data_IF_345173399904
#
_entry.id   IF_345173399904
#
_cell.length_a   1.000
_cell.length_b   1.000
_cell.length_c   1.000
_cell.angle_alpha   90.00
_cell.angle_beta   90.00
_cell.angle_gamma   90.00
#
_symmetry.space_group_name_H-M   'P 1'
#
loop_
_entity.id
_entity.type
_entity.pdbx_description
1 polymer ?
#
# COMPACT_ATOMS: atom_id res chain seq x y z
N UNK A 1 24.82 -68.03 15.32
CA UNK A 1 24.49 -67.69 14.31
C UNK A 1 23.13 -67.73 14.36
N UNK A 2 22.70 -66.34 14.87
CA UNK A 2 20.94 -66.32 14.72
C UNK A 2 21.10 -64.86 13.91
N UNK A 3 20.13 -64.60 12.85
CA UNK A 3 20.04 -63.48 11.88
C UNK A 3 19.17 -62.68 12.81
N UNK A 4 19.80 -61.13 12.60
CA UNK A 4 19.30 -60.18 13.60
C UNK A 4 18.01 -59.86 12.13
N UNK A 5 16.38 -59.69 11.74
CA UNK A 5 15.94 -59.15 11.43
C UNK A 5 15.68 -57.94 11.11
N UNK A 6 16.29 -56.99 10.22
CA UNK A 6 16.34 -55.73 9.85
C UNK A 6 14.50 -55.40 9.21
N UNK A 7 13.76 -55.10 10.61
CA UNK A 7 12.64 -54.47 9.85
C UNK A 7 12.79 -52.87 9.51
N UNK A 8 11.76 -52.80 8.26
CA UNK A 8 12.16 -51.54 7.65
C UNK A 8 11.39 -50.50 8.42
N UNK A 9 12.22 -49.47 8.77
CA UNK A 9 12.12 -48.24 9.15
C UNK A 9 10.81 -47.96 8.69
N UNK A 10 10.10 -47.31 10.00
CA UNK A 10 8.39 -46.84 9.47
C UNK A 10 8.33 -45.80 8.14
N UNK A 11 8.09 -45.58 7.54
CA UNK A 11 8.43 -44.88 6.67
C UNK A 11 7.27 -43.51 7.27
N UNK A 12 8.20 -42.13 7.01
CA UNK A 12 7.73 -40.88 7.38
C UNK A 12 6.42 -40.62 7.22
N UNK A 13 5.40 -40.67 8.41
CA UNK A 13 3.80 -40.05 7.83
C UNK A 13 3.97 -38.71 6.79
N UNK A 14 3.36 -39.13 5.40
CA UNK A 14 3.70 -37.67 4.73
C UNK A 14 2.84 -36.82 5.55
N UNK A 15 3.56 -35.81 5.82
CA UNK A 15 2.77 -34.87 6.10
C UNK A 15 1.76 -34.09 5.64
N UNK A 16 0.45 -33.91 6.20
CA UNK A 16 -0.67 -33.29 5.31
C UNK A 16 0.23 -32.17 4.83
N UNK A 17 0.37 -32.00 3.46
CA UNK A 17 0.46 -30.58 2.94
C UNK A 17 -0.26 -29.39 3.21
N UNK A 18 -0.64 -28.51 4.08
CA UNK A 18 -1.18 -27.35 3.92
C UNK A 18 -1.97 -27.18 3.16
N UNK A 19 -3.01 -26.61 2.56
CA UNK A 19 -3.45 -25.43 1.69
C UNK A 19 -3.37 -23.87 1.97
N UNK A 20 -3.14 -23.88 2.80
CA UNK A 20 -3.16 -22.48 3.54
C UNK A 20 -2.31 -22.38 4.73
N UNK A 21 -1.47 -21.45 5.02
CA UNK A 21 -1.21 -20.69 6.27
C UNK A 21 -1.40 -19.40 6.78
N UNK A 22 -1.74 -19.10 7.71
CA UNK A 22 -2.24 -17.94 8.53
C UNK A 22 -1.61 -17.44 9.28
N UNK A 23 -0.66 -16.14 9.36
CA UNK A 23 0.09 -15.37 9.78
C UNK A 23 -0.80 -14.34 10.73
N UNK A 24 -0.44 -13.75 11.98
CA UNK A 24 -0.58 -12.77 12.28
C UNK A 24 0.70 -11.55 11.95
N UNK A 25 0.33 -10.65 11.16
CA UNK A 25 1.60 -9.69 10.98
C UNK A 25 2.83 -9.52 12.55
N UNK A 26 4.15 -9.77 11.93
CA UNK A 26 5.25 -9.95 12.78
C UNK A 26 5.34 -11.49 13.44
N UNK A 27 4.84 -12.15 13.04
CA UNK A 27 4.52 -14.03 13.56
C UNK A 27 5.50 -14.46 12.76
N UNK A 28 6.07 -15.44 13.47
CA UNK A 28 7.01 -16.30 13.02
C UNK A 28 6.23 -17.85 13.03
N UNK A 29 6.55 -18.68 12.26
CA UNK A 29 5.75 -19.93 12.56
C UNK A 29 6.80 -20.94 11.49
N UNK A 30 7.47 -21.61 12.36
CA UNK A 30 8.64 -22.62 12.21
C UNK A 30 8.05 -23.96 11.97
N UNK A 31 9.20 -24.42 10.66
CA UNK A 31 8.64 -26.06 10.69
C UNK A 31 7.44 -27.08 9.84
N UNK A 32 6.90 -25.80 9.20
CA UNK A 32 6.20 -26.14 8.06
C UNK A 32 6.48 -27.20 6.71
N UNK A 33 5.79 -27.81 7.03
CA UNK A 33 5.60 -28.73 5.48
C UNK A 33 4.92 -27.72 4.73
N UNK A 34 5.50 -27.46 3.51
CA UNK A 34 6.01 -26.77 2.29
C UNK A 34 5.86 -27.49 1.03
N UNK A 35 5.71 -27.46 -0.21
CA UNK A 35 6.18 -28.24 -1.43
C UNK A 35 7.40 -26.90 -1.62
N UNK A 36 8.41 -27.63 -1.75
CA UNK A 36 9.66 -27.02 -2.07
C UNK A 36 9.43 -25.79 -3.13
N UNK A 37 8.88 -25.70 -4.53
CA UNK A 37 8.25 -24.58 -5.25
C UNK A 37 7.78 -23.98 -4.45
N UNK A 38 6.77 -23.96 -3.53
CA UNK A 38 6.24 -22.94 -2.86
C UNK A 38 6.83 -21.94 -1.99
N UNK A 39 7.69 -22.73 -1.66
CA UNK A 39 8.98 -22.08 -0.09
C UNK A 39 9.48 -21.49 -0.76
N UNK A 40 10.46 -21.32 -2.41
CA UNK A 40 11.16 -20.79 -2.87
C UNK A 40 10.34 -19.84 -3.33
N UNK A 41 9.39 -19.88 -4.07
CA UNK A 41 8.45 -18.57 -4.15
C UNK A 41 8.52 -17.71 -3.35
N UNK A 42 7.71 -18.29 -2.14
CA UNK A 42 7.66 -17.31 -0.85
C UNK A 42 9.08 -16.29 -0.71
N UNK A 43 10.05 -17.53 -0.56
CA UNK A 43 11.72 -16.51 0.29
C UNK A 43 12.02 -15.61 -1.21
N UNK A 44 11.72 -15.91 -2.68
CA UNK A 44 11.74 -14.71 -3.56
C UNK A 44 10.77 -13.78 -3.86
N UNK A 45 9.66 -13.81 -3.47
CA UNK A 45 8.57 -13.11 -3.49
C UNK A 45 8.71 -11.84 -1.99
N UNK A 46 8.26 -11.06 -2.08
CA UNK A 46 8.16 -9.80 -0.84
C UNK A 46 7.04 -9.85 0.33
N UNK A 47 6.07 -11.29 0.57
CA UNK A 47 5.27 -11.46 0.90
C UNK A 47 5.36 -11.96 1.95
N UNK A 48 6.27 -12.42 2.79
CA UNK A 48 7.05 -13.59 3.62
C UNK A 48 8.36 -13.70 3.81
N UNK A 49 9.29 -13.47 4.90
CA UNK A 49 10.30 -13.62 4.76
C UNK A 49 10.42 -15.46 5.08
N UNK A 50 10.79 -16.33 4.10
CA UNK A 50 10.20 -18.20 3.98
C UNK A 50 11.67 -18.28 3.62
N UNK A 51 12.34 -19.34 4.40
CA UNK A 51 13.74 -19.33 5.21
C UNK A 51 13.68 -21.26 5.24
N UNK A 52 13.81 -21.68 4.70
CA UNK A 52 13.85 -23.59 4.53
C UNK A 52 14.79 -23.94 6.10
N UNK A 53 14.02 -25.01 6.32
CA UNK A 53 14.75 -25.84 7.78
C UNK A 53 16.25 -26.16 7.51
N UNK A 54 16.90 -25.79 7.90
CA UNK A 54 18.81 -26.50 7.47
C UNK A 54 18.93 -27.89 7.95
N UNK A 55 18.21 -27.95 8.61
CA UNK A 55 18.46 -29.98 9.16
C UNK A 55 17.24 -30.41 8.73
N UNK A 56 15.59 -30.43 8.25
CA UNK A 56 15.06 -31.22 7.71
C UNK A 56 14.54 -30.73 6.29
N UNK A 57 14.85 -31.33 4.78
CA UNK A 57 14.55 -31.02 3.86
C UNK A 57 12.70 -30.70 3.59
N UNK A 58 12.64 -29.94 2.55
CA UNK A 58 10.70 -29.61 2.39
C UNK A 58 10.04 -28.91 4.00
N UNK A 59 10.58 -28.68 4.68
CA UNK A 59 10.18 -27.67 6.03
C UNK A 59 11.14 -26.39 5.50
N UNK A 60 10.10 -25.24 6.24
CA UNK A 60 9.77 -24.10 6.03
C UNK A 60 9.65 -22.80 7.11
N UNK A 61 10.64 -22.43 7.92
CA UNK A 61 10.26 -21.02 8.44
C UNK A 61 9.66 -19.62 7.68
N UNK A 62 8.66 -19.28 8.28
CA UNK A 62 7.90 -18.07 7.84
C UNK A 62 7.67 -17.17 8.56
N UNK A 63 8.25 -15.97 8.35
CA UNK A 63 7.98 -14.71 9.08
C UNK A 63 6.68 -13.77 8.62
N UNK A 64 6.38 -13.07 9.34
CA UNK A 64 5.27 -12.25 8.37
C UNK A 64 6.15 -10.36 9.02
N UNK A 65 6.19 -9.67 8.05
CA UNK A 65 6.72 -8.47 7.79
C UNK A 65 5.44 -7.71 8.17
N UNK A 66 5.43 -6.32 8.10
CA UNK A 66 4.35 -5.45 7.88
C UNK A 66 3.27 -5.01 7.02
N UNK A 67 3.10 -6.31 6.18
CA UNK A 67 2.26 -6.59 4.79
C UNK A 67 1.73 -7.20 5.31
N UNK A 68 0.08 -7.18 5.39
CA UNK A 68 -1.05 -7.42 5.41
C UNK A 68 -2.04 -8.03 4.30
N UNK A 69 -2.57 -9.09 4.15
CA UNK A 69 -3.37 -9.36 3.00
C UNK A 69 -3.60 -10.86 2.72
N UNK A 70 -3.89 -11.30 1.72
CA UNK A 70 -3.63 -12.42 1.24
C UNK A 70 -2.99 -12.74 -0.34
N UNK A 71 -2.53 -13.69 -0.21
CA UNK A 71 -1.39 -13.89 -1.54
C UNK A 71 -1.81 -15.63 -1.44
N UNK A 72 -2.17 -16.12 -2.66
CA UNK A 72 -2.64 -17.12 -3.67
C UNK A 72 -1.50 -17.48 -4.31
N UNK A 73 -0.47 -19.32 -4.33
CA UNK A 73 0.25 -19.07 -5.06
C UNK A 73 -0.40 -20.74 -5.97
N UNK A 74 -0.66 -20.44 -6.77
CA UNK A 74 -0.70 -21.69 -8.31
C UNK A 74 -0.10 -22.73 -7.99
N UNK A 75 0.35 -24.37 -7.86
CA UNK A 75 1.08 -25.12 -8.24
C UNK A 75 0.82 -25.59 -9.24
N UNK A 76 1.59 -26.09 -10.19
CA UNK A 76 1.32 -26.88 -11.57
C UNK A 76 1.10 -28.59 -10.56
N UNK A 77 0.03 -28.73 -11.36
CA UNK A 77 -0.50 -29.77 -11.27
C UNK A 77 -1.12 -30.26 -9.98
N UNK A 78 -1.60 -28.99 -8.62
CA UNK A 78 -2.14 -28.99 -7.61
C UNK A 78 -3.72 -28.40 -8.46
N UNK A 79 -4.42 -29.12 -7.47
CA UNK A 79 -6.33 -28.93 -7.46
C UNK A 79 -6.26 -27.60 -7.22
N UNK A 80 -5.85 -26.86 -5.60
CA UNK A 80 -6.27 -26.10 -5.06
C UNK A 80 -4.64 -25.00 -5.07
N UNK A 81 -4.95 -23.73 -5.44
CA UNK A 81 -3.71 -23.33 -4.93
C UNK A 81 -3.57 -22.94 -3.67
N UNK A 82 -1.78 -22.51 -2.87
CA UNK A 82 -1.86 -22.66 -1.60
C UNK A 82 -2.07 -21.39 -1.27
N UNK A 83 -2.54 -20.70 -0.05
CA UNK A 83 -2.82 -19.63 0.36
C UNK A 83 -2.23 -18.84 1.29
N UNK A 84 -1.25 -17.86 1.50
CA UNK A 84 -0.74 -17.34 2.34
C UNK A 84 -1.93 -16.26 3.08
N UNK A 85 -2.20 -16.13 4.12
CA UNK A 85 -2.79 -15.00 4.72
C UNK A 85 -1.96 -14.43 5.85
N UNK A 86 -1.74 -13.13 6.19
CA UNK A 86 -1.32 -12.24 7.20
C UNK A 86 -2.23 -11.29 7.83
N UNK A 87 -2.71 -11.05 8.54
CA UNK A 87 -4.19 -10.39 9.66
C UNK A 87 -3.14 -9.96 9.72
N UNK A 88 -4.09 -8.51 10.10
CA UNK A 88 -3.16 -6.83 10.71
C UNK A 88 -3.60 -7.46 12.35
N UNK A 89 -2.44 -6.59 12.91
CA UNK A 89 -3.00 -6.71 14.49
C UNK A 89 -3.74 -5.60 14.96
N UNK A 90 -4.15 -4.38 14.37
CA UNK A 90 -5.66 -4.08 14.35
C UNK A 90 -7.01 -4.88 13.52
N UNK A 91 -8.14 -4.06 14.43
CA UNK A 91 -9.32 -4.53 13.89
C UNK A 91 -9.37 -4.04 12.18
N UNK A 92 -9.72 -4.10 11.13
CA UNK A 92 -10.36 -3.97 10.15
C UNK A 92 -11.14 -2.24 9.83
N UNK A 93 -11.95 -2.36 10.93
CA UNK A 93 -12.45 -1.29 10.46
C UNK A 93 -11.09 0.30 11.30
N UNK A 94 -10.29 -0.20 11.79
CA UNK A 94 -9.04 0.62 12.31
C UNK A 94 -8.19 0.99 11.46
N UNK A 95 -7.95 -0.38 10.54
CA UNK A 95 -7.43 0.28 9.55
C UNK A 95 -7.94 0.73 8.00
N UNK A 96 -9.64 0.60 7.37
CA UNK A 96 -10.30 1.50 7.09
C UNK A 96 -10.25 2.99 7.39
N UNK A 97 -10.08 3.53 8.45
CA UNK A 97 -10.38 4.33 9.23
C UNK A 97 -9.34 5.23 8.89
N UNK A 98 -8.03 4.54 9.14
CA UNK A 98 -6.70 4.96 8.64
C UNK A 98 -6.32 5.39 6.94
N UNK A 99 -7.38 4.43 6.52
CA UNK A 99 -6.83 4.66 5.19
C UNK A 99 -7.79 5.65 4.46
N UNK A 100 -9.09 5.78 4.96
CA UNK A 100 -9.94 6.54 4.82
C UNK A 100 -9.79 8.48 5.04
N UNK A 101 -9.07 8.59 6.63
CA UNK A 101 -8.54 9.63 6.86
C UNK A 101 -7.60 9.94 5.80
N UNK A 102 -6.15 8.80 5.39
CA UNK A 102 -4.92 9.40 4.47
C UNK A 102 -5.59 10.04 3.38
N UNK A 103 -6.94 9.35 2.61
CA UNK A 103 -6.84 9.50 1.23
C UNK A 103 -7.78 10.30 1.29
N UNK A 104 -8.75 11.17 1.83
CA UNK A 104 -9.88 12.16 1.69
C UNK A 104 -10.13 12.72 3.31
N UNK A 105 -9.18 13.38 4.07
CA UNK A 105 -9.53 13.66 5.10
C UNK A 105 -10.50 14.78 5.93
N UNK A 106 -11.03 15.38 4.43
CA UNK A 106 -12.05 16.65 4.70
C UNK A 106 -13.54 15.63 3.98
N UNK A 107 -13.00 14.62 3.62
CA UNK A 107 -14.25 13.52 2.91
C UNK A 107 -15.51 13.33 4.09
N UNK A 108 -16.51 12.58 3.36
CA UNK A 108 -17.77 12.16 4.54
C UNK A 108 -17.18 10.55 4.57
N UNK A 109 -15.70 9.94 4.49
CA UNK A 109 -15.40 8.91 4.61
C UNK A 109 -15.24 8.08 5.92
N UNK A 110 -15.29 9.12 7.02
CA UNK A 110 -15.25 8.87 8.28
C UNK A 110 -16.21 8.19 9.01
N UNK A 111 -17.34 7.58 8.64
CA UNK A 111 -18.30 6.71 9.23
C UNK A 111 -18.59 6.23 8.51
N UNK A 112 -18.75 4.75 8.60
CA UNK A 112 -19.77 3.55 8.55
C UNK A 112 -20.37 2.76 6.83
N UNK A 113 -19.57 3.83 6.14
CA UNK A 113 -20.78 3.72 4.68
C UNK A 113 -20.21 2.42 4.51
N UNK A 114 -19.27 1.48 4.84
CA UNK A 114 -18.88 0.14 4.32
C UNK A 114 -18.76 -0.41 5.50
N UNK A 115 -19.82 -1.23 5.65
CA UNK A 115 -19.99 -2.48 6.69
C UNK A 115 -18.43 -3.22 6.78
N UNK A 116 -17.59 -3.03 6.93
CA UNK A 116 -15.86 -3.41 7.39
C UNK A 116 -15.89 -4.41 8.62
N UNK A 117 -16.74 -3.76 9.69
CA UNK A 117 -16.50 -4.37 11.02
C UNK A 117 -17.19 -5.52 11.37
N UNK A 118 -17.72 -5.91 10.16
CA UNK A 118 -18.19 -7.40 9.83
C UNK A 118 -17.32 -8.55 9.16
N UNK A 119 -16.16 -7.96 8.18
CA UNK A 119 -15.17 -8.78 7.81
C UNK A 119 -14.01 -8.49 9.18
N UNK A 120 -13.64 -10.65 8.98
CA UNK A 120 -12.60 -10.76 9.64
C UNK A 120 -11.69 -10.85 8.81
N UNK A 121 -11.50 -10.66 7.02
CA UNK A 121 -10.68 -10.45 6.35
C UNK A 121 -10.34 -9.64 5.85
N UNK A 122 -9.35 -8.72 5.36
CA UNK A 122 -8.84 -7.32 4.65
C UNK A 122 -9.36 -7.48 2.76
N UNK A 123 -9.15 -8.61 2.44
CA UNK A 123 -9.49 -8.49 1.03
C UNK A 123 -10.56 -8.81 0.69
N UNK A 124 -11.73 -9.07 1.12
CA UNK A 124 -13.14 -9.36 1.13
C UNK A 124 -13.46 -7.82 1.56
N UNK A 125 -13.36 -7.39 2.37
CA UNK A 125 -13.42 -5.82 3.00
C UNK A 125 -12.97 -4.82 1.94
N UNK A 126 -11.93 -4.77 1.32
CA UNK A 126 -11.71 -4.23 0.50
C UNK A 126 -12.51 -4.52 -0.66
N UNK A 127 -12.38 -5.69 -1.66
CA UNK A 127 -13.71 -5.60 -2.61
C UNK A 127 -15.03 -5.33 -2.21
N UNK A 128 -15.27 -5.73 -1.67
CA UNK A 128 -16.99 -4.35 -1.12
C UNK A 128 -16.81 -3.23 -0.95
N UNK A 129 -15.75 -2.98 -0.23
CA UNK A 129 -15.49 -1.05 -0.48
C UNK A 129 -15.78 -0.63 -2.10
N UNK A 130 -14.74 -0.92 -2.51
CA UNK A 130 -13.87 -0.66 -4.06
C UNK A 130 -15.41 -1.43 -4.88
N UNK A 131 -15.78 -2.09 -5.01
CA UNK A 131 -17.61 -2.89 -5.66
C UNK A 131 -18.45 -1.53 -5.31
N UNK A 132 -18.37 -0.83 -3.90
CA UNK A 132 -19.76 0.09 -3.64
C UNK A 132 -19.38 1.21 -4.62
N UNK A 133 -18.10 1.90 -4.09
CA UNK A 133 -17.82 2.79 -4.62
C UNK A 133 -17.61 2.96 -6.12
N UNK A 134 -16.93 1.70 -6.78
CA UNK A 134 -17.58 2.49 -8.17
C UNK A 134 -18.70 2.05 -8.26
N UNK A 135 -19.10 0.96 -8.12
CA UNK A 135 -21.02 0.89 -8.07
C UNK A 135 -21.66 2.37 -8.26
N UNK A 136 -21.49 3.54 -6.97
CA UNK A 136 -21.99 4.89 -6.70
C UNK A 136 -21.42 5.72 -7.92
N UNK A 137 -19.92 5.69 -8.28
CA UNK A 137 -19.79 6.97 -9.08
C UNK A 137 -20.12 6.48 -10.78
N UNK A 138 -20.41 5.19 -11.14
CA UNK A 138 -21.03 4.64 -12.42
C UNK A 138 -22.76 4.86 -12.21
N UNK A 139 -23.31 5.10 -11.21
CA UNK A 139 -24.80 5.23 -11.21
C UNK A 139 -25.26 6.00 -11.93
N UNK A 140 -24.86 7.21 -12.48
CA UNK A 140 -25.53 8.00 -13.20
C UNK A 140 -24.72 8.25 -14.81
N UNK A 141 -24.17 6.83 -14.94
CA UNK A 141 -22.88 6.67 -16.60
C UNK A 141 -21.65 6.83 -16.23
N UNK A 142 -20.98 6.46 -17.64
CA UNK A 142 -19.49 6.66 -16.92
C UNK A 142 -19.19 8.17 -17.73
N UNK A 143 -18.41 8.62 -16.92
CA UNK A 143 -17.36 9.90 -17.02
C UNK A 143 -17.02 9.80 -18.91
N UNK A 144 -17.60 10.83 -19.36
CA UNK A 144 -16.71 11.27 -20.61
C UNK A 144 -15.37 12.38 -20.27
N UNK A 145 -14.56 12.08 -21.50
CA UNK A 145 -13.80 13.33 -21.10
C UNK A 145 -12.86 13.29 -22.48
N UNK A 146 -11.90 14.65 -22.71
CA UNK A 146 -10.91 14.25 -23.59
C UNK A 146 -9.68 13.79 -23.11
N UNK A 147 -9.53 12.88 -24.26
CA UNK A 147 -8.38 12.02 -24.37
C UNK A 147 -7.07 13.03 -25.22
N UNK A 148 -6.14 13.24 -24.82
CA UNK A 148 -5.00 13.22 -25.78
C UNK A 148 -4.68 11.62 -26.62
N UNK A 149 -4.90 11.59 -27.99
CA UNK A 149 -4.37 10.27 -28.98
C UNK A 149 -3.64 10.48 -29.63
N UNK A 150 -2.28 9.82 -29.80
CA UNK A 150 -1.63 10.13 -30.75
C UNK A 150 -1.49 9.23 -31.49
N UNK A 151 -1.99 9.08 -32.99
CA UNK A 151 -1.70 7.73 -33.72
C UNK A 151 -1.01 8.24 -35.04
N UNK A 152 -1.00 6.83 -35.29
CA UNK A 152 -0.48 7.08 -37.15
C UNK A 152 -1.64 6.66 -38.20
N UNK A 153 -2.20 7.24 -38.87
CA UNK A 153 -3.16 7.28 -39.50
C UNK A 153 -3.50 7.84 -41.21
N UNK A 154 -4.02 7.15 -41.76
CA UNK A 154 -4.52 7.49 -43.35
C UNK A 154 -5.05 8.35 -43.51
N UNK A 155 -5.84 9.07 -42.28
CA UNK A 155 -6.79 10.22 -42.49
C UNK A 155 -5.57 11.22 -41.50
N UNK A 156 -5.92 12.59 -41.97
CA UNK A 156 -5.35 13.78 -40.99
C UNK A 156 -7.13 14.20 -39.64
N UNK A 157 -6.71 13.58 -38.65
CA UNK A 157 -7.47 14.48 -37.84
C UNK A 157 -6.38 14.79 -36.49
N UNK A 158 -7.04 16.51 -36.60
CA UNK A 158 -6.30 17.19 -35.39
C UNK A 158 -5.03 17.82 -36.01
N UNK A 159 -4.04 17.10 -35.33
CA UNK A 159 -2.52 18.33 -35.80
C UNK A 159 -1.82 17.32 -35.89
N UNK A 160 -1.12 17.34 -36.90
CA UNK A 160 -0.14 16.39 -37.47
C UNK A 160 1.30 16.44 -36.68
N UNK A 161 1.76 15.46 -36.17
CA UNK A 161 3.17 15.44 -35.48
C UNK A 161 4.56 15.73 -36.64
N UNK A 162 4.73 16.75 -37.28
CA UNK A 162 5.76 16.94 -38.25
C UNK A 162 7.42 15.98 -37.48
N UNK A 163 7.57 16.38 -36.31
CA UNK A 163 9.15 15.91 -36.15
C UNK A 163 8.98 14.22 -36.56
N UNK A 164 7.34 14.05 -35.80
CA UNK A 164 7.45 12.32 -35.80
C UNK A 164 7.41 11.81 -36.88
N UNK A 165 6.53 12.34 -37.72
CA UNK A 165 6.38 12.04 -39.08
C UNK A 165 7.55 12.05 -39.83
N UNK A 166 8.49 12.94 -39.87
CA UNK A 166 9.91 12.97 -40.48
C UNK A 166 10.63 11.71 -39.95
N UNK A 167 10.90 11.68 -38.50
CA UNK A 167 11.82 10.65 -38.21
C UNK A 167 11.44 9.36 -38.58
N UNK A 168 9.91 9.04 -37.94
CA UNK A 168 9.76 7.72 -38.33
C UNK A 168 9.48 7.33 -39.60
N UNK A 169 9.13 8.49 -40.64
CA UNK A 169 8.20 7.93 -41.74
C UNK A 169 8.95 9.03 -43.02
N UNK A 170 10.79 9.49 -42.61
CA UNK A 170 11.39 9.98 -43.55
C UNK A 170 10.73 9.43 -45.06
N UNK A 171 10.15 10.55 -45.94
CA UNK A 171 9.77 10.08 -47.54
C UNK A 171 8.62 9.33 -47.79
N UNK A 172 8.07 9.11 -46.74
CA UNK A 172 6.30 8.79 -46.47
C UNK A 172 5.71 9.25 -46.54
N UNK A 173 4.38 9.55 -47.28
CA UNK A 173 3.45 10.87 -47.30
C UNK A 173 2.03 9.92 -45.95
N UNK A 174 2.27 8.55 -45.83
CA UNK A 174 0.79 8.09 -45.05
C UNK A 174 1.72 6.48 -44.94
N UNK A 175 0.96 6.03 -43.45
CA UNK A 175 -0.52 6.96 -42.01
C UNK A 175 0.72 7.51 -42.35
N UNK A 176 0.09 9.31 -41.41
CA UNK A 176 0.31 9.92 -40.66
C UNK A 176 0.23 10.22 -39.63
N UNK A 177 1.12 10.86 -38.78
CA UNK A 177 1.54 11.00 -37.54
C UNK A 177 0.77 11.98 -36.78
N UNK A 178 -0.14 11.98 -36.23
CA UNK A 178 -1.04 13.05 -36.00
C UNK A 178 -2.00 12.97 -34.34
N UNK A 179 -2.38 13.84 -33.37
CA UNK A 179 -2.51 14.32 -32.37
C UNK A 179 -3.74 14.78 -32.48
N UNK A 180 -4.64 14.61 -31.43
CA UNK A 180 -5.94 15.18 -31.29
C UNK A 180 -6.31 14.59 -30.00
N UNK A 181 -7.50 15.67 -29.71
CA UNK A 181 -8.23 15.25 -28.17
C UNK A 181 -9.16 14.49 -29.35
N UNK A 182 -9.64 13.51 -28.27
CA UNK A 182 -10.98 12.31 -28.63
C UNK A 182 -12.14 12.53 -27.31
N UNK A 183 -13.50 13.21 -27.52
CA UNK A 183 -14.43 12.70 -25.91
C UNK A 183 -14.79 11.82 -26.38
N UNK A 184 -13.93 10.76 -25.49
CA UNK A 184 -14.56 9.25 -25.29
C UNK A 184 -15.16 8.88 -23.77
N UNK A 185 -15.26 8.01 -23.39
CA UNK A 185 -15.15 7.29 -21.81
C UNK A 185 -14.05 6.33 -21.74
N UNK A 186 -12.87 6.49 -22.63
CA UNK A 186 -11.47 5.81 -22.33
C UNK A 186 -10.53 7.09 -21.42
N UNK A 187 -11.11 7.52 -20.85
CA UNK A 187 -10.34 8.10 -19.96
C UNK A 187 -9.84 7.42 -18.93
N UNK A 188 -8.64 8.35 -17.94
CA UNK A 188 -7.84 8.14 -17.29
C UNK A 188 -8.58 7.30 -16.03
N UNK A 189 -10.02 7.71 -15.29
CA UNK A 189 -10.63 7.81 -14.36
C UNK A 189 -11.28 6.22 -14.53
N UNK A 190 -11.82 6.08 -15.82
CA UNK A 190 -12.64 4.75 -16.18
C UNK A 190 -11.59 3.42 -16.45
N UNK A 191 -10.32 3.92 -16.98
CA UNK A 191 -8.94 3.08 -17.25
C UNK A 191 -8.76 2.55 -16.09
N UNK A 192 -8.60 3.04 -14.76
CA UNK A 192 -8.42 2.90 -13.54
C UNK A 192 -9.89 2.07 -12.92
N UNK A 193 -10.59 2.58 -13.12
CA UNK A 193 -11.69 1.84 -12.36
C UNK A 193 -12.00 0.18 -13.06
N UNK A 194 -11.81 0.28 -14.26
CA UNK A 194 -11.70 -0.62 -14.99
C UNK A 194 -10.38 -1.86 -14.85
N UNK A 195 -9.31 -1.34 -14.30
CA UNK A 195 -8.20 -1.94 -13.78
C UNK A 195 -8.61 -2.69 -12.59
N UNK A 196 -9.02 -1.98 -12.12
CA UNK A 196 -9.18 -2.16 -9.94
C UNK A 196 -10.43 -3.83 -10.16
N UNK A 197 -11.27 -3.54 -10.98
CA UNK A 197 -12.37 -4.51 -11.36
C UNK A 197 -11.85 -5.69 -11.92
N UNK A 198 -10.67 -5.59 -12.49
CA UNK A 198 -10.52 -6.63 -13.48
C UNK A 198 -9.49 -7.47 -12.70
N UNK A 199 -8.70 -6.35 -11.53
CA UNK A 199 -7.72 -7.33 -10.60
C UNK A 199 -8.45 -8.00 -9.71
N UNK A 200 -9.39 -7.18 -9.13
CA UNK A 200 -10.36 -8.05 -8.30
C UNK A 200 -11.07 -9.55 -8.78
N UNK A 201 -11.23 -8.98 -9.78
CA UNK A 201 -11.71 -10.41 -10.89
C UNK A 201 -11.13 -11.42 -10.41
N UNK A 202 -9.74 -11.35 -10.72
CA UNK A 202 -8.93 -12.76 -10.54
C UNK A 202 -8.58 -13.25 -9.16
N UNK A 203 -8.69 -12.57 -8.07
CA UNK A 203 -8.33 -12.82 -6.53
C UNK A 203 -9.33 -13.91 -5.77
N UNK A 204 -8.76 -14.94 -6.19
CA UNK A 204 -10.00 -16.39 -5.89
C UNK A 204 -10.50 -15.87 -4.31
N UNK A 205 -10.29 -15.26 -3.33
CA UNK A 205 -10.93 -14.50 -2.28
C UNK A 205 -11.92 -13.72 -1.73
N UNK A 206 -12.13 -13.36 -3.01
CA UNK A 206 -13.01 -12.50 -3.27
C UNK A 206 -14.56 -12.48 -3.39
N UNK A 207 -15.23 -12.51 -2.18
CA UNK A 207 -16.72 -13.15 -2.06
C UNK A 207 -18.15 -13.35 -3.04
N UNK A 208 -18.66 -13.98 -3.67
CA UNK A 208 -19.42 -14.34 -4.92
C UNK A 208 -20.36 -13.66 -5.03
N UNK A 209 -21.19 -12.84 -4.25
CA UNK A 209 -22.09 -11.77 -4.62
C UNK A 209 -21.66 -10.28 -4.92
N UNK A 210 -20.06 -10.27 -3.91
CA UNK A 210 -18.72 -9.18 -4.85
C UNK A 210 -18.70 -9.27 -5.82
N UNK A 211 -18.36 -10.62 -6.40
CA UNK A 211 -17.80 -10.99 -7.65
C UNK A 211 -18.97 -10.56 -8.55
N UNK A 212 -19.83 -11.39 -8.45
CA UNK A 212 -21.10 -10.77 -9.62
C UNK A 212 -21.32 -9.57 -9.43
N UNK A 213 -21.17 -8.36 -8.45
CA UNK A 213 -21.77 -6.95 -8.83
C UNK A 213 -20.60 -6.76 -9.76
N UNK A 214 -18.94 -6.78 -9.12
CA UNK A 214 -17.58 -6.97 -10.33
C UNK A 214 -18.06 -6.89 -11.51
N UNK A 215 -18.53 -8.44 -12.40
CA UNK A 215 -19.05 -8.78 -12.99
C UNK A 215 -20.00 -7.79 -14.04
N UNK A 216 -20.81 -7.59 -13.78
CA UNK A 216 -21.78 -6.27 -14.25
C UNK A 216 -21.18 -4.89 -14.12
N UNK A 217 -20.00 -4.34 -13.20
CA UNK A 217 -19.36 -2.98 -13.51
C UNK A 217 -18.13 -3.27 -14.84
N UNK A 218 -17.49 -4.51 -14.42
CA UNK A 218 -16.80 -4.83 -15.70
C UNK A 218 -17.63 -4.85 -17.35
N UNK A 219 -19.28 -5.74 -17.33
CA UNK A 219 -19.56 -5.24 -18.42
C UNK A 219 -19.97 -3.93 -19.20
N UNK A 220 -20.19 -3.07 -17.77
CA UNK A 220 -20.76 -1.46 -18.16
C UNK A 220 -19.53 -0.55 -18.55
N UNK A 221 -17.73 -0.85 -18.38
CA UNK A 221 -16.49 -0.48 -18.87
C UNK A 221 -15.90 -1.62 -19.64
N UNK A 222 -16.84 -1.95 -20.59
CA UNK A 222 -16.32 -3.39 -21.67
C UNK A 222 -15.72 -2.22 -22.67
N UNK A 223 -15.99 -1.26 -22.98
CA UNK A 223 -15.71 -0.05 -24.07
C UNK A 223 -14.21 0.58 -23.41
N UNK A 224 -14.22 0.53 -22.20
CA UNK A 224 -12.81 1.20 -21.35
C UNK A 224 -11.78 0.22 -21.48
N UNK A 225 -10.31 0.50 -21.72
CA UNK A 225 -8.94 -0.10 -22.14
C UNK A 225 -8.40 -0.27 -20.67
N UNK A 226 -8.13 -1.43 -19.82
CA UNK A 226 -7.39 -1.37 -18.88
C UNK A 226 -6.10 -1.37 -19.10
N UNK A 227 -5.64 -0.36 -17.84
CA UNK A 227 -3.96 -0.30 -18.06
C UNK A 227 -3.41 -1.80 -17.75
N UNK A 228 -2.19 -2.01 -18.36
CA UNK A 228 -1.41 -2.96 -18.84
C UNK A 228 -0.45 -2.86 -17.79
N UNK A 229 -0.37 -4.15 -17.45
CA UNK A 229 0.35 -3.95 -15.71
C UNK A 229 1.75 -3.80 -15.90
N UNK A 230 1.96 -3.10 -14.88
CA UNK A 230 3.46 -3.00 -14.94
C UNK A 230 3.66 -1.33 -15.61
N UNK A 231 2.75 -0.60 -16.40
CA UNK A 231 2.76 0.66 -16.65
C UNK A 231 2.07 1.17 -15.41
N UNK A 232 2.65 2.61 -15.40
CA UNK A 232 2.38 3.40 -14.30
C UNK A 232 0.66 3.67 -14.49
N UNK A 233 0.09 4.15 -13.69
CA UNK A 233 -2.04 4.30 -13.63
C UNK A 233 -1.95 5.65 -14.36
N UNK A 234 -2.65 6.02 -15.43
CA UNK A 234 -2.72 7.60 -15.75
C UNK A 234 -3.19 8.30 -14.79
N UNK A 235 -2.46 9.76 -14.62
CA UNK A 235 -3.21 10.29 -14.04
C UNK A 235 -4.11 10.96 -14.34
N UNK A 236 -4.61 11.24 -13.29
CA UNK A 236 -6.08 11.89 -13.02
C UNK A 236 -5.79 13.28 -12.46
N UNK A 237 -7.20 14.55 -12.06
CA UNK A 237 -7.05 15.91 -10.97
C UNK A 237 -8.53 15.85 -10.63
N UNK A 238 -8.58 15.96 -9.11
CA UNK A 238 -9.40 16.53 -8.72
C UNK A 238 -10.40 17.28 -9.13
N UNK A 239 -11.54 17.09 -9.44
CA UNK A 239 -12.65 18.28 -10.46
C UNK A 239 -13.57 17.98 -10.16
N UNK A 240 -14.96 19.29 -10.44
CA UNK A 240 -16.00 19.33 -9.63
C UNK A 240 -16.94 18.04 -10.46
N UNK A 241 -16.53 18.40 -12.12
CA UNK A 241 -16.72 17.29 -12.88
C UNK A 241 -16.18 15.50 -12.10
N UNK A 242 -15.67 15.45 -11.75
CA UNK A 242 -15.56 14.15 -11.70
C UNK A 242 -16.07 13.41 -10.33
N UNK A 243 -16.71 14.41 -9.20
CA UNK A 243 -16.40 14.64 -7.61
C UNK A 243 -16.96 13.09 -7.41
N UNK A 244 -18.15 12.40 -8.06
CA UNK A 244 -18.56 11.25 -7.81
C UNK A 244 -17.62 9.77 -8.24
N UNK A 245 -16.93 9.92 -8.76
CA UNK A 245 -15.64 9.46 -8.55
C UNK A 245 -14.51 9.49 -7.97
N UNK A 246 -14.26 9.85 -7.14
CA UNK A 246 -13.16 10.76 -6.34
C UNK A 246 -12.84 9.86 -5.31
N UNK A 247 -13.72 9.07 -4.68
CA UNK A 247 -13.17 7.88 -3.38
C UNK A 247 -13.31 6.11 -4.33
N UNK A 248 -13.94 5.84 -5.35
CA UNK A 248 -13.37 5.13 -5.92
C UNK A 248 -12.23 5.04 -6.93
N UNK A 249 -11.52 5.90 -6.94
CA UNK A 249 -10.67 6.53 -7.68
C UNK A 249 -9.41 5.88 -7.06
N UNK A 250 -9.82 6.63 -6.07
CA UNK A 250 -8.61 6.94 -4.97
C UNK A 250 -8.91 5.25 -4.05
N UNK A 251 -9.61 4.73 -3.80
CA UNK A 251 -10.23 2.88 -3.52
C UNK A 251 -9.06 2.12 -4.75
N UNK A 252 -9.41 2.09 -5.48
CA UNK A 252 -8.90 1.56 -7.03
C UNK A 252 -7.41 1.55 -7.02
N UNK A 253 -6.83 2.48 -6.93
CA UNK A 253 -5.41 3.10 -6.88
C UNK A 253 -5.00 2.47 -5.72
N UNK A 254 -5.00 2.19 -4.87
CA UNK A 254 -5.04 1.75 -3.49
C UNK A 254 -5.16 0.07 -3.82
N UNK A 255 -5.98 -0.42 -4.27
CA UNK A 255 -6.35 -1.80 -4.85
C UNK A 255 -5.03 -2.31 -5.63
N UNK A 256 -4.69 -1.42 -7.04
CA UNK A 256 -3.84 -1.83 -7.68
C UNK A 256 -2.04 -1.76 -7.06
N UNK A 257 -2.44 -0.44 -6.35
CA UNK A 257 -0.81 -0.85 -5.64
C UNK A 257 -0.80 -1.51 -4.66
N UNK A 258 -1.70 -2.12 -3.93
CA UNK A 258 -1.76 -3.42 -3.04
C UNK A 258 -1.67 -4.82 -3.80
N UNK A 259 -1.94 -4.83 -5.33
CA UNK A 259 -2.06 -5.94 -5.83
C UNK A 259 -0.41 -7.04 -6.18
N UNK A 260 -0.41 -7.96 -5.30
CA UNK A 260 1.18 -8.54 -5.82
C UNK A 260 1.55 -8.64 -7.16
N UNK A 261 2.62 -8.56 -7.89
CA UNK A 261 3.12 -8.45 -9.14
C UNK A 261 3.20 -9.80 -9.12
N UNK A 262 2.41 -10.54 -10.57
CA UNK A 262 2.75 -11.87 -11.17
C UNK A 262 4.27 -12.30 -11.00
N UNK A 263 4.59 -12.43 -9.88
CA UNK A 263 6.56 -13.21 -9.69
C UNK A 263 6.13 -14.70 -10.07
N UNK A 264 6.92 -15.05 -11.15
CA UNK A 264 6.96 -16.78 -11.30
C UNK A 264 8.29 -16.82 -11.20
N UNK A 265 8.79 -17.37 -10.28
CA UNK A 265 10.15 -18.20 -10.38
C UNK A 265 9.46 -19.63 -10.38
N UNK A 266 10.05 -20.20 -11.32
CA UNK A 266 9.95 -22.04 -11.73
C UNK A 266 8.35 -21.97 -12.14
N UNK A 267 8.14 -21.37 -12.99
CA UNK A 267 6.58 -21.55 -13.40
C UNK A 267 5.26 -21.37 -12.44
N UNK A 268 5.33 -20.99 -11.25
CA UNK A 268 4.32 -20.77 -10.18
C UNK A 268 3.80 -19.24 -10.51
N UNK A 269 2.54 -19.29 -10.40
CA UNK A 269 1.64 -18.03 -10.49
C UNK A 269 1.23 -17.65 -9.05
N UNK A 270 1.49 -16.13 -8.53
CA UNK A 270 1.21 -15.40 -7.56
C UNK A 270 0.29 -14.39 -7.65
N UNK A 271 -1.06 -14.66 -6.71
CA UNK A 271 -1.81 -13.39 -7.19
C UNK A 271 -2.60 -13.06 -5.67
N UNK A 272 -2.40 -12.24 -5.35
CA UNK A 272 -2.55 -11.78 -4.17
C UNK A 272 -2.82 -10.15 -4.12
N UNK A 273 -3.18 -9.39 -2.81
CA UNK A 273 -3.05 -8.54 -2.55
C UNK A 273 -2.75 -8.27 -0.74
N UNK A 274 -1.86 -7.86 -1.00
CA UNK A 274 -0.87 -7.26 0.20
C UNK A 274 -0.94 -5.33 0.41
N UNK A 275 -0.87 -5.18 1.47
CA UNK A 275 -1.17 -4.08 2.05
C UNK A 275 -0.09 -3.87 2.96
N UNK A 276 0.52 -2.58 2.86
CA UNK A 276 1.60 -1.99 3.70
C UNK A 276 1.14 -1.35 4.76
N UNK A 277 1.60 -1.90 6.05
CA UNK A 277 0.70 -0.76 7.24
C UNK A 277 1.99 -0.16 8.22
N UNK A 278 3.04 -0.05 7.40
CA UNK A 278 3.90 1.19 7.46
C UNK A 278 3.55 2.21 7.23
N UNK A 279 3.28 2.21 5.18
CA UNK A 279 2.88 3.61 4.83
C UNK A 279 1.27 3.62 5.03
N UNK A 280 0.83 2.96 5.75
CA UNK A 280 -0.56 3.49 5.95
C UNK A 280 -0.37 4.78 7.15
N UNK A 281 0.25 3.50 8.47
CA UNK A 281 0.58 4.42 9.50
C UNK A 281 1.12 5.80 9.21
N UNK A 282 2.10 6.26 8.46
CA UNK A 282 2.55 6.93 7.79
C UNK A 282 1.73 7.98 7.36
N UNK A 283 1.49 7.25 6.19
CA UNK A 283 0.24 8.59 5.35
C UNK A 283 -0.82 9.20 6.52
N UNK A 284 -1.21 8.08 7.39
CA UNK A 284 -2.25 9.00 8.22
C UNK A 284 -1.78 9.66 9.27
N UNK A 285 -0.45 9.53 9.52
CA UNK A 285 0.31 10.26 11.01
C UNK A 285 0.04 11.58 10.12
N UNK A 286 0.75 11.71 8.91
CA UNK A 286 1.42 12.78 7.98
C UNK A 286 0.11 14.06 7.82
N UNK A 287 -0.53 13.59 7.48
CA UNK A 287 -1.90 13.82 6.58
C UNK A 287 -2.30 14.42 7.90
N UNK A 288 -2.77 13.92 8.96
CA UNK A 288 -3.63 14.16 10.25
C UNK A 288 -3.06 15.11 10.91
N UNK A 289 -1.79 15.21 10.93
CA UNK A 289 -0.50 16.01 11.37
C UNK A 289 -1.12 17.54 10.28
N UNK A 290 -0.56 17.48 9.11
CA UNK A 290 -1.01 18.34 8.12
C UNK A 290 -1.64 19.44 8.21
N UNK A 291 -3.09 18.29 8.43
CA UNK A 291 -4.27 18.80 9.10
C UNK A 291 -4.70 20.01 10.08
N UNK A 292 -4.32 19.48 11.06
CA UNK A 292 -3.85 19.77 12.59
C UNK A 292 -3.04 21.06 12.52
N UNK A 293 -2.54 21.49 12.04
CA UNK A 293 -1.60 22.49 12.18
C UNK A 293 -1.99 23.31 11.06
N UNK A 294 -2.90 22.74 10.12
CA UNK A 294 -3.34 24.17 8.81
C UNK A 294 -4.09 25.60 9.51
N UNK A 295 -3.50 26.42 8.65
CA UNK A 295 -4.34 27.86 9.43
C UNK A 295 -3.41 28.48 9.71
N UNK A 296 -2.26 27.63 10.68
CA UNK A 296 -1.27 28.64 11.66
C UNK A 296 -0.01 29.29 10.68
N UNK A 297 -0.20 29.42 9.45
CA UNK A 297 0.66 30.58 8.73
C UNK A 297 2.00 29.41 7.88
N UNK A 298 1.97 28.47 8.71
CA UNK A 298 3.22 27.11 8.30
C UNK A 298 2.83 26.41 7.23
N UNK A 299 3.96 25.45 6.57
CA UNK A 299 3.56 24.70 5.85
C UNK A 299 4.20 23.45 5.99
N UNK A 300 3.29 21.88 5.56
CA UNK A 300 3.50 21.04 5.83
C UNK A 300 4.63 20.70 4.79
N UNK A 301 5.06 20.10 4.67
CA UNK A 301 5.73 18.88 3.45
C UNK A 301 5.76 17.62 3.92
N UNK A 302 5.44 16.38 2.82
CA UNK A 302 5.53 15.39 3.48
C UNK A 302 6.46 14.49 2.36
N UNK A 303 7.49 13.35 3.25
CA UNK A 303 7.95 12.60 2.79
C UNK A 303 9.04 13.54 2.00
N UNK A 304 10.19 14.37 2.45
CA UNK A 304 10.71 15.56 2.04
C UNK A 304 12.16 15.21 2.08
N UNK A 305 13.07 15.07 0.78
CA UNK A 305 14.24 15.36 0.61
C UNK A 305 14.93 15.78 1.43
N UNK A 306 16.17 16.00 1.79
CA UNK A 306 16.84 16.29 2.29
C UNK A 306 18.55 15.75 2.61
N UNK A 307 19.77 16.33 2.70
CA UNK A 307 20.59 15.81 2.46
C UNK A 307 21.21 15.91 4.29
N UNK A 308 22.21 14.52 4.57
CA UNK A 308 22.44 14.60 6.03
C UNK A 308 23.88 15.56 6.09
N UNK A 309 25.05 15.43 4.51
CA UNK A 309 26.04 15.74 4.80
C UNK A 309 26.01 16.68 3.74
N UNK A 310 27.42 17.77 3.85
CA UNK A 310 27.42 18.85 2.98
C UNK A 310 27.59 18.59 1.52
N UNK A 311 28.20 17.56 1.37
CA UNK A 311 28.81 17.03 0.28
C UNK A 311 27.04 16.44 -1.14
N UNK A 312 26.23 16.25 -0.20
CA UNK A 312 24.65 16.15 -0.38
C UNK A 312 24.81 14.22 -1.04
N UNK A 313 25.64 13.48 -0.45
CA UNK A 313 26.01 12.38 -0.78
C UNK A 313 24.37 11.18 -0.15
N UNK A 314 24.58 11.69 1.03
CA UNK A 314 23.61 10.92 1.82
C UNK A 314 22.46 11.45 2.51
N UNK A 315 21.27 10.75 1.26
CA UNK A 315 19.80 11.28 1.20
C UNK A 315 19.25 11.11 2.69
N UNK A 316 18.33 11.84 2.40
CA UNK A 316 17.20 11.74 3.82
C UNK A 316 15.98 12.20 3.24
N UNK A 317 14.97 11.56 4.47
CA UNK A 317 13.32 11.79 3.79
C UNK A 317 12.72 11.58 4.96
N UNK A 318 12.67 12.45 5.87
CA UNK A 318 11.74 12.74 6.87
C UNK A 318 10.06 12.60 6.63
N UNK A 319 8.90 11.88 7.27
CA UNK A 319 8.02 11.66 6.38
C UNK A 319 7.21 12.73 6.81
N UNK A 320 7.59 13.75 7.67
CA UNK A 320 6.68 15.30 7.79
C UNK A 320 7.78 16.17 8.42
N UNK A 321 8.06 17.04 7.27
CA UNK A 321 8.50 18.64 8.11
C UNK A 321 7.66 19.75 7.79
N UNK A 322 7.27 20.42 9.01
CA UNK A 322 6.97 21.68 9.34
C UNK A 322 7.78 22.90 8.66
N UNK A 323 7.08 23.80 8.07
CA UNK A 323 8.09 24.75 7.72
C UNK A 323 7.56 26.42 8.42
N UNK A 324 7.89 27.05 9.33
CA UNK A 324 7.71 28.80 9.24
C UNK A 324 7.28 29.06 8.07
N UNK A 325 6.72 30.58 8.40
CA UNK A 325 6.05 31.58 7.53
C UNK A 325 7.82 32.16 6.75
N UNK A 326 8.62 32.10 7.07
CA UNK A 326 9.94 32.26 6.98
C UNK A 326 10.35 31.14 5.87
N UNK A 327 9.95 29.94 5.94
CA UNK A 327 10.20 28.72 4.47
C UNK A 327 11.54 28.00 5.47
N UNK A 328 11.69 27.93 6.84
CA UNK A 328 12.74 27.38 7.60
C UNK A 328 12.51 26.48 8.35
N UNK A 329 12.76 25.23 8.41
CA UNK A 329 12.47 24.05 9.58
C UNK A 329 11.55 24.46 10.41
N UNK A 330 10.86 23.78 11.33
CA UNK A 330 10.76 24.51 12.90
C UNK A 330 10.47 23.42 13.79
N UNK A 331 10.14 21.81 12.55
CA UNK A 331 9.68 20.85 13.65
C UNK A 331 9.95 19.62 11.82
N UNK A 332 10.57 18.45 12.63
CA UNK A 332 10.33 17.39 12.18
C UNK A 332 9.44 16.09 12.66
N UNK A 333 9.16 15.48 12.22
CA UNK A 333 7.79 14.59 12.64
C UNK A 333 8.17 12.72 12.04
N UNK A 334 8.36 11.64 12.31
CA UNK A 334 8.63 10.64 11.70
C UNK A 334 7.66 9.54 12.62
N UNK A 335 6.84 8.72 11.83
CA UNK A 335 5.70 7.94 12.13
C UNK A 335 5.99 6.37 11.58
N UNK A 336 6.44 5.25 13.23
CA UNK A 336 6.39 4.37 12.94
C UNK A 336 5.20 3.14 13.59
N UNK A 337 4.95 2.28 12.75
CA UNK A 337 3.98 1.31 12.72
C UNK A 337 4.76 -0.04 13.52
N UNK A 338 5.20 0.16 14.95
CA UNK A 338 5.50 -1.13 15.38
C UNK A 338 5.08 -0.94 16.67
N UNK A 339 4.85 -2.76 17.11
CA UNK A 339 4.95 -2.59 19.02
C UNK A 339 6.22 -3.06 19.37
N UNK A 340 6.31 -2.28 20.39
CA UNK A 340 8.08 -2.33 21.35
C UNK A 340 7.97 -3.51 21.39
N UNK A 341 9.26 -3.91 21.42
CA UNK A 341 10.25 -5.36 21.45
C UNK A 341 9.87 -5.12 23.34
N UNK A 342 9.90 -6.48 23.81
CA UNK A 342 10.50 -6.56 25.55
C UNK A 342 11.76 -5.57 25.96
N UNK A 343 12.17 -4.90 25.33
CA UNK A 343 13.69 -4.55 25.68
C UNK A 343 13.74 -3.10 25.14
N UNK A 344 12.68 -2.14 24.34
CA UNK A 344 12.71 -1.03 24.26
C UNK A 344 11.97 -0.67 22.61
N UNK A 345 11.88 0.35 22.30
CA UNK A 345 12.10 0.77 20.96
C UNK A 345 13.42 1.05 20.07
N UNK A 346 13.72 0.57 19.14
CA UNK A 346 14.67 -0.07 18.21
C UNK A 346 15.64 1.81 18.61
N UNK A 347 17.02 1.49 18.70
CA UNK A 347 17.66 2.71 19.05
C UNK A 347 18.05 3.45 17.58
N UNK A 348 17.92 2.96 16.65
CA UNK A 348 17.95 3.41 15.62
C UNK A 348 16.93 4.43 14.56
N UNK A 349 15.69 4.12 15.57
CA UNK A 349 14.32 5.12 15.55
C UNK A 349 15.23 6.76 16.07
N UNK A 350 15.69 6.96 17.36
CA UNK A 350 16.48 7.71 17.60
C UNK A 350 17.43 8.18 17.02
N UNK A 351 18.68 7.63 16.56
CA UNK A 351 19.30 7.75 15.65
C UNK A 351 18.84 8.59 14.16
N UNK A 352 18.28 8.26 14.01
CA UNK A 352 17.53 8.73 12.80
C UNK A 352 16.78 10.02 13.33
N UNK A 353 15.84 9.97 14.02
CA UNK A 353 16.15 11.48 14.47
C UNK A 353 16.69 12.22 14.84
N UNK A 354 17.82 11.89 15.70
CA UNK A 354 19.16 12.58 15.72
C UNK A 354 19.66 13.49 14.34
N UNK A 355 19.28 12.34 13.32
CA UNK A 355 20.32 13.12 12.35
C UNK A 355 19.37 14.04 11.39
N UNK A 356 18.13 13.99 11.37
CA UNK A 356 17.16 14.71 11.00
C UNK A 356 17.01 16.30 11.50
N UNK A 357 17.41 16.15 12.40
CA UNK A 357 17.34 17.39 14.04
C UNK A 357 18.29 17.98 13.58
N UNK A 358 19.98 17.07 12.73
CA UNK A 358 21.27 18.05 13.21
C UNK A 358 20.67 18.34 11.52
N UNK A 359 20.66 17.75 10.83
CA UNK A 359 20.67 18.42 8.83
C UNK A 359 19.56 19.45 8.79
N UNK A 360 18.69 19.72 9.38
CA UNK A 360 17.37 20.67 9.35
C UNK A 360 17.68 21.46 10.69
N UNK A 361 18.55 21.54 11.52
CA UNK A 361 19.22 23.14 12.22
C UNK A 361 17.59 22.70 13.28
N UNK A 362 17.55 21.71 14.01
CA UNK A 362 16.47 21.52 14.84
C UNK A 362 16.94 21.05 16.05
N UNK A 363 16.39 21.92 17.46
CA UNK A 363 16.42 21.89 18.67
C UNK A 363 15.21 20.73 19.59
N UNK A 364 14.51 20.35 18.55
CA UNK A 364 13.20 19.28 19.07
C UNK A 364 13.16 17.89 17.64
N UNK A 365 12.87 17.34 18.22
CA UNK A 365 12.22 16.14 16.65
C UNK A 365 11.41 14.89 17.69
N UNK A 366 10.92 14.20 16.58
CA UNK A 366 9.33 13.86 17.21
C UNK A 366 9.27 12.93 16.35
N UNK A 367 9.18 11.71 17.04
CA UNK A 367 8.85 9.77 16.73
C UNK A 367 7.41 10.09 17.31
N UNK A 368 6.72 9.49 16.08
CA UNK A 368 4.86 9.17 16.90
C UNK A 368 5.12 7.46 16.33
N UNK A 369 4.73 6.59 17.74
CA UNK A 369 4.38 5.19 17.52
C UNK A 369 2.97 5.14 17.32
N UNK A 370 2.22 4.09 16.84
CA UNK A 370 1.07 3.02 16.85
C UNK A 370 1.67 2.03 17.79
N UNK A 371 1.21 2.90 19.34
CA UNK A 371 1.48 1.79 20.55
C UNK A 371 -0.02 2.43 21.38
N UNK A 372 -0.66 1.01 22.19
CA UNK A 372 -1.54 1.64 22.89
C UNK A 372 -1.36 2.19 24.22
N UNK A 373 -2.07 2.87 24.96
CA UNK A 373 -1.58 4.14 25.41
C UNK A 373 -0.42 4.15 26.58
N UNK A 374 0.66 4.70 26.18
CA UNK A 374 1.98 4.48 26.84
C UNK A 374 2.31 6.11 26.95
N UNK A 375 2.97 6.53 28.26
CA UNK A 375 2.86 7.73 28.37
C UNK A 375 3.86 8.36 27.11
N UNK A 376 3.96 10.13 26.99
CA UNK A 376 5.17 10.30 26.23
C UNK A 376 6.40 10.23 27.56
N UNK A 377 7.52 10.16 26.20
CA UNK A 377 8.81 9.83 27.11
C UNK A 377 9.78 11.24 25.73
N UNK A 378 10.58 11.90 26.37
CA UNK A 378 11.84 12.85 26.24
C UNK A 378 12.68 12.43 26.78
N UNK A 379 13.76 12.72 25.15
CA UNK A 379 15.28 11.66 25.57
C UNK A 379 15.97 13.66 25.30
N UNK A 380 16.89 13.75 26.20
CA UNK A 380 18.14 15.00 26.04
C UNK A 380 19.25 14.07 25.14
N UNK A 381 19.61 14.29 24.13
CA UNK A 381 21.04 13.99 23.13
C UNK A 381 22.01 14.76 23.87
N UNK A 382 22.83 13.78 24.59
CA UNK A 382 24.13 14.05 24.93
C UNK A 382 25.07 14.85 23.88
N UNK A 383 25.44 16.10 24.31
CA UNK A 383 25.74 16.78 23.43
C UNK A 383 25.96 17.37 22.31
N UNK A 384 24.61 17.00 21.91
CA UNK A 384 24.11 17.88 21.02
C UNK A 384 22.96 18.60 20.58
N UNK A 385 22.37 19.05 22.10
CA UNK A 385 21.21 20.25 22.69
C UNK A 385 20.31 19.49 21.84
N UNK A 386 19.65 18.49 21.59
CA UNK A 386 18.74 18.22 20.67
C UNK A 386 17.92 17.54 21.74
N UNK A 387 16.69 17.79 21.86
CA UNK A 387 15.24 16.62 22.26
C UNK A 387 14.69 15.67 21.62
N UNK A 388 14.51 14.57 21.72
CA UNK A 388 13.71 13.83 20.81
C UNK A 388 12.36 12.98 21.86
N UNK A 389 11.65 13.57 21.70
CA UNK A 389 10.08 13.63 22.09
C UNK A 389 9.32 11.87 21.28
N UNK A 390 8.97 11.02 22.06
CA UNK A 390 8.38 9.96 21.71
C UNK A 390 7.24 9.98 22.37
N UNK A 391 5.89 9.89 21.17
CA UNK A 391 4.45 9.74 21.47
C UNK A 391 3.81 8.50 21.03
N UNK A 392 2.62 8.12 21.98
CA UNK A 392 1.98 6.66 21.18
C UNK A 392 1.08 7.23 20.89
N UNK A 393 0.50 6.54 19.49
CA UNK A 393 -0.97 6.79 19.32
C UNK A 393 -1.81 5.54 19.64
N UNK A 394 -2.82 5.69 20.47
CA UNK A 394 -3.38 4.45 21.08
C UNK A 394 -4.41 4.38 19.73
N UNK A 395 -4.45 2.88 18.27
CA UNK A 395 -5.05 2.49 17.96
C UNK A 395 -6.50 1.67 18.20
N UNK A 396 -6.48 1.28 19.44
CA UNK A 396 -7.87 0.74 19.76
C UNK A 396 -8.60 1.73 20.57
N UNK A 397 -8.60 3.03 20.53
CA UNK A 397 -9.81 3.92 20.96
C UNK A 397 -10.11 4.16 19.72
N UNK A 398 -11.54 4.89 19.77
CA UNK A 398 -12.12 5.46 18.76
C UNK A 398 -11.80 6.37 18.23
N UNK A 399 -12.01 6.84 16.83
CA UNK A 399 -11.61 7.76 15.51
C UNK A 399 -11.28 9.30 16.29
N UNK A 400 -12.39 9.80 17.37
CA UNK A 400 -12.64 11.09 17.43
C UNK A 400 -11.43 11.03 18.78
N UNK A 401 -11.36 10.18 19.59
CA UNK A 401 -9.98 10.20 20.65
C UNK A 401 -8.41 9.99 19.73
N UNK A 402 -8.30 9.07 18.35
CA UNK A 402 -7.16 9.24 17.72
C UNK A 402 -6.98 10.81 17.24
N UNK A 403 -7.60 11.18 16.81
CA UNK A 403 -7.16 12.59 16.65
C UNK A 403 -7.43 13.30 17.32
N UNK A 404 -7.94 13.13 18.58
CA UNK A 404 -7.34 14.02 19.76
C UNK A 404 -5.88 13.69 20.02
N UNK A 405 -5.36 12.55 20.04
CA UNK A 405 -3.99 12.43 20.14
C UNK A 405 -2.84 12.99 18.89
N UNK A 406 -3.56 13.46 17.91
CA UNK A 406 -2.43 13.58 16.47
C UNK A 406 -2.66 15.42 17.26
N UNK A 407 -3.68 15.68 17.40
CA UNK A 407 -4.23 17.69 18.07
C UNK A 407 -2.70 17.55 19.02
N UNK A 408 -2.41 16.24 19.94
CA UNK A 408 -1.99 17.28 21.08
C UNK A 408 -0.16 17.23 20.99
N UNK A 409 -0.09 16.20 19.74
CA UNK A 409 1.36 16.08 18.97
C UNK A 409 1.46 17.46 18.46
N UNK A 410 0.33 18.13 17.40
CA UNK A 410 0.45 18.75 16.32
C UNK A 410 0.59 20.02 17.34
N UNK A 411 0.26 20.01 18.55
CA UNK A 411 0.60 21.83 19.64
C UNK A 411 1.53 21.14 20.14
N UNK A 412 2.01 20.74 20.50
CA UNK A 412 3.76 20.63 20.46
C UNK A 412 4.64 20.98 19.70
N UNK A 413 4.78 20.22 18.63
CA UNK A 413 5.41 20.50 17.75
C UNK A 413 5.24 22.34 17.05
N UNK A 414 4.35 22.95 17.58
CA UNK A 414 3.73 24.21 16.68
C UNK A 414 4.29 25.64 18.19
N UNK A 415 4.88 24.79 19.40
CA UNK A 415 4.77 25.44 20.50
C UNK A 415 5.94 25.41 20.81
N UNK A 416 7.49 24.31 20.45
CA UNK A 416 8.80 24.71 19.75
C UNK A 416 9.22 25.06 18.83
#
# INVERSE_FOLDING_TARGET
>A
MTGAGDGPLPEPVAAKVRSRVDLVEYATVAGLALPDGVGRALAAGDVVDAIPDPYTPGRWSLRAGSRVGAVNITVPGAREPFTVRVAPKVPIARLFFLLGYSLDPQGGWRDGEVGVAEHRDLLPALAHAVERQVDRALRQGLLQGYRHTEESSLIVRGRIREAEQVRRRFGAMLPVEVAYDEFSTDIAENRILRTAVERLLRLPSVPRDVRRSLLHQRARLTDVTPVVRGRELPGWQLTRLNARYHHALRLAEVCLRGASAEHSPGGLRIDGFLFDMNQLFEDFVTVALGEAVRGGGRTSRLQDWHHLDEASAIRMRPDFVLYGADGIPCAVVDAKYKAEKRGGYPDSDLYQMLAYCTALGLREGHLVYAKGNAPHVSHQVRHAGILIHQHALDLDQDPAGLLADIGRVARRICSA
#
